data_IF_939066726753
#
_entry.id   IF_939066726753
#
_cell.length_a   1.000
_cell.length_b   1.000
_cell.length_c   1.000
_cell.angle_alpha   90.00
_cell.angle_beta   90.00
_cell.angle_gamma   90.00
#
_symmetry.space_group_name_H-M   'P 1'
#
loop_
_entity.id
_entity.type
_entity.pdbx_description
1 polymer ?
#
# COMPACT_ATOMS: atom_id res chain seq x y z
N UNK A 1 35.27 -26.42 8.35
CA UNK A 1 35.37 -25.81 7.12
C UNK A 1 34.10 -25.76 6.56
N UNK A 2 33.57 -26.77 6.53
CA UNK A 2 32.29 -26.91 6.04
C UNK A 2 30.88 -25.91 6.78
N UNK A 3 31.27 -26.03 7.95
CA UNK A 3 29.87 -25.10 8.38
C UNK A 3 29.89 -23.81 8.43
N UNK A 4 31.26 -23.39 8.36
CA UNK A 4 31.39 -21.92 8.15
C UNK A 4 30.99 -21.29 6.30
N UNK A 5 31.31 -22.17 5.58
CA UNK A 5 30.90 -22.27 3.95
C UNK A 5 28.81 -22.35 3.99
N UNK A 6 28.24 -23.09 5.06
CA UNK A 6 27.01 -23.04 5.13
C UNK A 6 26.61 -21.89 5.41
N UNK A 7 27.25 -21.27 6.63
CA UNK A 7 26.57 -20.48 7.70
C UNK A 7 26.45 -19.18 6.61
N UNK A 8 27.71 -19.18 6.30
CA UNK A 8 27.59 -18.02 4.85
C UNK A 8 26.55 -17.90 3.47
N UNK A 9 26.66 -19.32 3.56
CA UNK A 9 25.34 -19.41 2.32
C UNK A 9 24.01 -19.16 2.89
N UNK A 10 23.48 -19.51 3.73
CA UNK A 10 22.44 -19.17 4.71
C UNK A 10 22.43 -17.69 4.42
N UNK A 11 23.11 -17.03 5.36
CA UNK A 11 23.24 -15.05 5.88
C UNK A 11 22.95 -14.72 4.10
N UNK A 12 23.12 -15.09 3.15
CA UNK A 12 23.19 -14.33 1.49
C UNK A 12 22.13 -14.50 1.00
N UNK A 13 21.49 -16.14 1.12
CA UNK A 13 19.88 -16.07 1.08
C UNK A 13 19.16 -15.70 1.75
N UNK A 14 19.20 -15.19 3.10
CA UNK A 14 18.38 -14.29 3.69
C UNK A 14 18.49 -12.81 3.71
N UNK A 15 19.60 -12.68 3.07
CA UNK A 15 19.58 -11.06 2.68
C UNK A 15 19.30 -10.84 1.07
N UNK A 16 19.14 -11.92 0.30
CA UNK A 16 18.81 -11.93 -1.21
C UNK A 16 17.16 -11.71 -0.92
N UNK A 17 16.63 -12.87 -0.14
CA UNK A 17 14.97 -12.46 0.24
C UNK A 17 14.71 -11.32 0.62
N UNK A 18 15.56 -10.84 1.82
CA UNK A 18 15.19 -9.05 2.20
C UNK A 18 15.18 -8.27 1.00
N UNK A 19 16.19 -8.23 0.02
CA UNK A 19 16.19 -7.17 -1.25
C UNK A 19 14.86 -7.13 -2.34
N UNK A 20 14.55 -8.80 -1.88
CA UNK A 20 13.50 -8.98 -3.20
C UNK A 20 11.87 -8.71 -2.29
N UNK A 21 12.24 -8.56 -0.98
CA UNK A 21 10.92 -8.10 -0.02
C UNK A 21 10.55 -6.74 -0.25
N UNK A 22 11.84 -6.07 -0.74
CA UNK A 22 11.70 -4.66 -0.79
C UNK A 22 10.98 -4.06 -2.11
N UNK A 23 11.37 -4.87 -3.36
CA UNK A 23 11.12 -5.02 -4.47
C UNK A 23 9.44 -4.81 -4.73
N UNK A 24 9.23 -6.47 -3.96
CA UNK A 24 7.50 -6.55 -3.58
C UNK A 24 7.28 -5.58 -3.40
N UNK A 25 7.36 -4.24 -2.47
CA UNK A 25 6.47 -3.68 -1.53
C UNK A 25 6.98 -2.35 -2.87
N UNK A 26 8.01 -2.32 -3.45
CA UNK A 26 7.69 -1.46 -4.65
C UNK A 26 7.05 -1.53 -5.31
N UNK A 27 6.85 -2.71 -5.92
CA UNK A 27 5.85 -3.57 -7.19
C UNK A 27 4.41 -3.16 -6.58
N UNK A 28 4.14 -3.43 -5.52
CA UNK A 28 2.68 -2.95 -5.32
C UNK A 28 1.64 -1.91 -5.97
N UNK A 29 2.82 -0.71 -6.12
CA UNK A 29 2.45 0.37 -6.52
C UNK A 29 1.60 -0.02 -7.71
N UNK A 30 2.06 -0.71 -8.81
CA UNK A 30 1.24 -1.31 -10.16
C UNK A 30 0.44 -2.36 -9.64
N UNK A 31 0.18 -2.85 -8.97
CA UNK A 31 -0.38 -4.25 -8.73
C UNK A 31 -1.35 -4.22 -7.29
N UNK A 32 -1.84 -3.03 -7.17
CA UNK A 32 -2.72 -2.83 -6.36
C UNK A 32 -3.11 -3.74 -4.46
N UNK A 33 -1.48 -3.25 -4.35
CA UNK A 33 -0.84 -3.44 -3.10
C UNK A 33 -0.89 -5.33 -2.70
N UNK A 34 -1.12 -6.28 -3.91
CA UNK A 34 -0.94 -7.87 -3.44
C UNK A 34 0.50 -8.03 -3.53
N UNK A 35 1.34 -7.23 -3.99
CA UNK A 35 2.53 -7.75 -3.72
C UNK A 35 3.21 -7.28 -2.05
N UNK A 36 2.52 -6.19 -1.55
CA UNK A 36 3.10 -5.85 -0.33
C UNK A 36 2.40 -6.74 0.65
N UNK A 37 1.00 -7.29 0.33
CA UNK A 37 1.00 -8.32 1.18
C UNK A 37 1.73 -9.43 1.10
N UNK A 38 2.03 -10.32 -0.24
CA UNK A 38 3.19 -11.12 0.05
C UNK A 38 4.69 -10.80 0.85
N UNK A 39 5.07 -9.41 0.96
CA UNK A 39 5.89 -8.78 1.46
C UNK A 39 6.22 -9.33 3.00
N UNK A 40 4.65 -8.69 3.71
CA UNK A 40 4.31 -8.92 4.59
C UNK A 40 4.35 -10.24 5.47
N UNK A 41 3.66 -11.19 4.94
CA UNK A 41 3.96 -12.63 4.90
C UNK A 41 5.16 -12.87 5.24
N UNK A 42 6.40 -12.72 4.11
CA UNK A 42 7.30 -13.70 3.78
C UNK A 42 8.60 -12.21 5.23
N UNK A 43 8.10 -11.02 5.39
CA UNK A 43 8.81 -10.70 6.20
C UNK A 43 8.28 -11.11 8.08
N UNK A 44 7.23 -11.39 8.24
CA UNK A 44 6.62 -11.97 9.37
C UNK A 44 6.93 -13.14 9.59
N UNK A 45 7.12 -14.20 8.38
CA UNK A 45 7.94 -15.63 9.03
C UNK A 45 9.41 -15.80 9.01
N UNK A 46 9.50 -14.55 8.11
CA UNK A 46 11.31 -15.07 8.34
C UNK A 46 12.02 -13.67 8.70
N UNK A 47 11.45 -13.11 10.44
CA UNK A 47 11.92 -12.42 11.10
C UNK A 47 12.31 -12.79 12.61
N UNK A 48 12.18 -13.86 12.74
CA UNK A 48 12.56 -14.51 14.09
C UNK A 48 13.87 -15.61 13.39
N UNK A 49 13.95 -15.77 12.47
CA UNK A 49 14.90 -17.09 12.02
C UNK A 49 16.18 -15.98 11.36
N UNK A 50 15.74 -15.02 10.92
CA UNK A 50 16.85 -14.52 9.80
C UNK A 50 17.87 -13.51 10.74
N UNK A 51 19.40 -13.60 10.02
CA UNK A 51 20.23 -12.97 11.51
C UNK A 51 20.00 -11.68 11.94
N UNK A 52 20.42 -11.25 13.44
CA UNK A 52 19.85 -10.30 13.98
C UNK A 52 19.56 -8.95 12.76
N UNK A 53 20.54 -8.30 12.14
CA UNK A 53 20.97 -7.45 10.91
C UNK A 53 19.71 -7.43 9.60
N UNK A 54 19.64 -8.58 9.41
CA UNK A 54 18.50 -9.19 8.50
C UNK A 54 16.94 -8.64 8.97
N UNK A 55 16.43 -9.74 10.32
CA UNK A 55 15.69 -9.48 10.77
C UNK A 55 14.93 -8.24 11.28
N UNK A 56 15.89 -7.13 11.54
CA UNK A 56 15.49 -5.77 11.93
C UNK A 56 15.01 -5.05 10.11
N UNK A 57 15.42 -5.60 9.24
CA UNK A 57 15.05 -5.03 7.65
C UNK A 57 13.52 -5.51 7.69
N UNK A 58 13.47 -6.90 8.20
CA UNK A 58 11.87 -7.22 8.00
C UNK A 58 11.48 -6.52 9.04
N UNK A 59 11.34 -6.49 9.92
CA UNK A 59 11.12 -5.24 11.46
C UNK A 59 10.37 -3.93 10.10
N UNK A 60 11.18 -3.62 9.88
CA UNK A 60 11.17 -2.07 9.38
C UNK A 60 10.14 -2.39 7.80
N UNK A 61 10.35 -3.54 7.20
CA UNK A 61 9.46 -3.79 5.90
C UNK A 61 7.72 -4.11 6.47
N UNK A 62 7.73 -4.57 7.43
CA UNK A 62 6.72 -4.65 8.07
C UNK A 62 5.66 -3.32 8.47
N UNK A 63 6.48 -2.64 9.00
CA UNK A 63 6.10 -1.02 9.49
C UNK A 63 5.76 -0.13 8.66
N UNK A 64 6.38 -0.40 6.57
CA UNK A 64 6.69 -0.01 5.33
C UNK A 64 4.92 -0.62 4.88
N UNK A 65 4.55 -2.03 5.61
CA UNK A 65 3.27 -2.32 4.50
C UNK A 65 1.86 -1.56 5.91
N UNK A 66 2.18 -1.61 7.01
CA UNK A 66 1.25 -1.03 7.80
C UNK A 66 0.83 0.26 7.41
N UNK A 67 1.96 1.40 7.95
CA UNK A 67 1.52 2.48 7.07
C UNK A 67 0.79 2.72 5.46
N UNK A 68 1.27 1.88 4.32
CA UNK A 68 0.79 2.09 3.23
C UNK A 68 -0.50 1.42 3.29
N UNK A 69 -0.67 0.44 4.02
CA UNK A 69 -1.75 0.12 4.39
C UNK A 69 -3.14 0.86 5.07
N UNK A 70 -2.63 1.36 5.87
CA UNK A 70 -3.51 2.60 6.23
C UNK A 70 -4.11 3.31 5.52
N UNK A 71 -2.85 4.38 4.75
CA UNK A 71 -3.00 5.25 3.77
C UNK A 71 -4.04 4.59 2.51
N UNK A 72 -4.06 3.17 2.51
CA UNK A 72 -4.79 2.75 1.19
C UNK A 72 -5.84 2.50 1.82
N UNK A 73 -6.04 2.47 3.16
CA UNK A 73 -7.62 1.81 3.81
C UNK A 73 -8.50 3.71 4.04
N UNK A 74 -7.56 4.72 3.72
CA UNK A 74 -8.33 6.38 4.31
C UNK A 74 -8.29 6.34 2.19
N UNK A 75 -7.85 6.34 1.46
CA UNK A 75 -7.69 6.21 0.01
C UNK A 75 -9.52 5.66 -0.49
N UNK A 76 -9.39 4.24 0.43
CA UNK A 76 -10.71 3.61 -0.24
C UNK A 76 -11.85 3.73 0.75
N UNK A 77 -12.10 4.66 2.00
CA UNK A 77 -13.16 5.19 2.51
C UNK A 77 -13.38 6.29 1.91
N UNK A 78 -12.49 7.13 1.62
CA UNK A 78 -12.58 8.15 0.35
C UNK A 78 -13.41 7.75 -1.32
N UNK A 79 -12.73 6.69 -1.55
CA UNK A 79 -13.53 6.16 -3.06
C UNK A 79 -15.02 5.30 -2.49
N UNK A 80 -15.16 4.94 -1.45
CA UNK A 80 -16.30 4.13 -1.42
C UNK A 80 -17.67 5.64 -0.84
N UNK A 81 -17.01 6.45 -0.23
CA UNK A 81 -17.86 7.74 0.10
C UNK A 81 -18.17 8.19 -1.77
N UNK A 82 -17.35 8.68 -2.34
CA UNK A 82 -17.43 9.25 -3.19
C UNK A 82 -18.70 8.20 -4.21
N UNK A 83 -18.48 6.99 -4.22
CA UNK A 83 -19.55 6.37 -4.67
C UNK A 83 -21.00 6.38 -3.95
N UNK A 84 -20.95 6.50 -2.61
CA UNK A 84 -22.57 6.36 -2.42
C UNK A 84 -22.92 7.44 -2.77
N UNK A 85 -21.85 8.62 -2.85
CA UNK A 85 -22.53 10.20 -3.15
C UNK A 85 -23.17 9.86 -4.49
N UNK A 86 -22.47 9.70 -4.95
CA UNK A 86 -23.27 9.45 -6.65
C UNK A 86 -24.49 8.63 -6.83
N UNK A 87 -23.94 7.38 -6.59
CA UNK A 87 -25.02 6.33 -6.68
C UNK A 87 -26.41 7.32 -5.28
N UNK A 88 -26.63 7.63 -4.41
CA UNK A 88 -27.08 8.91 -3.83
C UNK A 88 -28.34 9.68 -4.88
N UNK A 89 -27.36 10.31 -5.32
CA UNK A 89 -27.28 11.38 -6.64
C UNK A 89 -28.45 9.99 -7.92
N UNK A 90 -28.32 9.74 -8.21
CA UNK A 90 -28.43 8.66 -9.66
C UNK A 90 -30.15 8.12 -8.83
N UNK A 91 -30.17 7.59 -7.27
CA UNK A 91 -31.72 7.10 -6.72
C UNK A 91 -32.53 8.20 -7.21
N UNK A 92 -31.83 9.13 -6.64
CA UNK A 92 -32.76 10.29 -6.24
C UNK A 92 -33.69 10.91 -7.57
N UNK A 93 -32.44 10.89 -8.80
CA UNK A 93 -33.09 11.20 -10.26
C UNK A 93 -34.31 9.78 -10.56
N UNK A 94 -34.07 8.83 -9.96
CA UNK A 94 -34.84 7.54 -10.69
C UNK A 94 -35.76 7.82 -10.08
N UNK A 95 -35.95 7.98 -8.89
CA UNK A 95 -37.24 7.77 -7.98
C UNK A 95 -38.16 8.57 -8.00
N UNK A 96 -38.07 9.98 -8.23
CA UNK A 96 -38.59 11.23 -8.97
C UNK A 96 -39.53 10.99 -10.18
N UNK A 97 -39.05 9.99 -11.20
CA UNK A 97 -40.10 9.63 -12.28
C UNK A 97 -40.85 8.73 -12.09
N UNK A 98 -40.64 7.77 -10.87
CA UNK A 98 -41.21 6.94 -10.49
C UNK A 98 -41.28 5.55 -11.42
N UNK A 99 -40.15 5.19 -11.74
CA UNK A 99 -40.47 3.87 -12.11
C UNK A 99 -40.54 3.44 -13.57
N UNK A 100 -41.10 4.27 -14.47
CA UNK A 100 -41.14 4.31 -16.19
C UNK A 100 -40.08 4.48 -16.46
N UNK A 101 -39.40 3.84 -16.99
CA UNK A 101 -37.78 4.09 -17.79
C UNK A 101 -38.05 4.67 -18.98
N UNK A 102 -37.86 6.15 -19.22
CA UNK A 102 -38.04 7.39 -20.31
C UNK A 102 -37.48 6.48 -21.65
N UNK A 103 -38.21 6.09 -22.24
CA UNK A 103 -37.56 5.85 -23.38
C UNK A 103 -35.71 6.57 -23.92
N UNK A 104 -35.81 7.80 -23.60
CA UNK A 104 -34.69 8.72 -23.94
C UNK A 104 -34.29 9.46 -22.26
N UNK A 105 -33.11 8.47 -21.81
CA UNK A 105 -32.70 9.26 -20.57
C UNK A 105 -32.03 9.73 -20.78
N UNK A 106 -32.58 11.31 -20.87
CA UNK A 106 -31.55 13.13 -21.03
C UNK A 106 -31.31 13.43 -19.46
N UNK A 107 -30.28 13.19 -19.61
CA UNK A 107 -29.38 13.33 -18.33
C UNK A 107 -28.90 14.86 -18.74
N UNK A 108 -29.77 16.04 -18.34
CA UNK A 108 -29.26 17.18 -18.26
C UNK A 108 -28.09 17.41 -17.17
N UNK A 109 -26.91 17.55 -17.54
CA UNK A 109 -25.52 17.26 -16.73
C UNK A 109 -25.74 19.21 -15.56
N UNK A 110 -26.68 19.96 -16.02
CA UNK A 110 -27.11 21.05 -15.29
C UNK A 110 -27.34 20.47 -14.06
N UNK A 111 -28.38 19.48 -13.96
CA UNK A 111 -29.34 18.99 -12.79
C UNK A 111 -28.20 18.27 -11.35
N UNK A 112 -26.79 17.56 -12.16
CA UNK A 112 -25.57 16.81 -11.32
C UNK A 112 -25.19 17.50 -10.72
N UNK A 113 -26.15 17.78 -9.01
CA UNK A 113 -24.84 19.35 -8.14
C UNK A 113 -23.57 18.44 -8.06
N UNK A 114 -22.51 18.91 -8.39
CA UNK A 114 -21.26 18.77 -7.97
C UNK A 114 -21.10 19.09 -6.40
N UNK A 115 -21.37 18.65 -5.35
CA UNK A 115 -20.97 18.93 -4.06
C UNK A 115 -19.76 18.77 -3.56
N UNK A 116 -19.49 20.18 -2.70
CA UNK A 116 -18.13 19.68 -2.18
C UNK A 116 -17.64 19.23 -1.26
N UNK A 117 -18.66 18.19 -0.75
CA UNK A 117 -18.17 16.55 0.00
C UNK A 117 -17.93 16.00 -1.39
N UNK A 118 -18.59 15.57 -2.60
CA UNK A 118 -18.05 14.64 -3.72
C UNK A 118 -16.48 15.15 -3.90
N UNK A 119 -16.20 16.39 -4.24
CA UNK A 119 -15.39 17.00 -4.09
C UNK A 119 -14.13 16.83 -3.31
N UNK A 120 -14.67 16.63 -2.21
CA UNK A 120 -13.69 16.77 -0.82
C UNK A 120 -12.80 15.16 -1.02
N UNK A 121 -14.08 14.04 -1.82
CA UNK A 121 -13.51 12.79 -1.58
C UNK A 121 -12.66 12.41 -2.50
N UNK A 122 -12.91 13.25 -3.61
CA UNK A 122 -12.23 12.67 -4.83
C UNK A 122 -10.61 13.47 -4.80
N UNK A 123 -10.81 14.90 -4.07
CA UNK A 123 -9.44 15.38 -3.75
C UNK A 123 -8.80 14.81 -2.49
N UNK A 124 -9.54 13.93 -2.16
CA UNK A 124 -8.90 12.90 -0.26
C UNK A 124 -8.55 11.46 -1.25
N UNK A 125 -8.98 11.26 -1.74
CA UNK A 125 -8.69 9.94 -2.76
C UNK A 125 -7.47 10.14 -3.39
N UNK A 126 -7.01 10.99 -4.36
CA UNK A 126 -6.25 11.34 -4.86
C UNK A 126 -5.05 11.86 -3.89
N UNK A 127 -5.11 12.70 -2.97
CA UNK A 127 -3.94 12.89 -2.03
C UNK A 127 -3.67 11.66 -1.02
N UNK A 128 -4.58 10.85 -0.73
CA UNK A 128 -4.14 9.61 -0.15
C UNK A 128 -2.90 8.76 -0.93
N UNK A 129 -3.67 8.24 -2.09
CA UNK A 129 -2.86 7.59 -3.22
C UNK A 129 -1.68 8.18 -3.47
N UNK A 130 -1.91 9.45 -3.42
CA UNK A 130 -0.68 10.28 -3.78
C UNK A 130 1.09 9.66 -2.77
N UNK A 131 0.28 10.23 -1.26
CA UNK A 131 0.74 9.94 -0.57
C UNK A 131 1.08 8.41 -0.69
N UNK A 132 0.86 7.39 -0.66
CA UNK A 132 0.89 6.20 0.01
C UNK A 132 1.45 5.39 -1.25
N UNK A 133 1.66 6.34 -2.90
CA UNK A 133 2.86 5.67 -3.66
C UNK A 133 3.99 6.78 -3.41
N UNK A 134 4.38 7.98 -3.06
CA UNK A 134 5.31 8.03 -2.62
C UNK A 134 6.07 7.28 -1.22
N UNK A 135 5.04 6.67 -0.66
CA UNK A 135 5.85 6.33 0.78
C UNK A 135 6.04 4.87 0.58
N UNK A 136 5.29 4.18 -0.80
CA UNK A 136 6.05 2.86 -1.72
C UNK A 136 7.46 3.10 -1.93
N UNK A 137 7.56 4.05 -2.95
CA UNK A 137 8.94 4.19 -3.41
C UNK A 137 10.18 4.99 -2.46
N UNK A 138 10.01 5.87 -1.26
CA UNK A 138 11.07 6.09 -0.94
C UNK A 138 11.13 5.41 0.47
N UNK A 139 10.42 4.37 1.33
CA UNK A 139 10.76 3.94 2.49
C UNK A 139 11.37 2.73 1.88
N UNK A 140 10.76 1.92 0.84
CA UNK A 140 11.65 0.50 0.21
C UNK A 140 12.83 0.94 -0.57
N UNK A 141 12.99 2.03 -0.96
CA UNK A 141 14.59 2.45 -1.69
C UNK A 141 15.18 2.48 -0.14
N UNK A 142 14.68 3.31 1.35
CA UNK A 142 15.63 4.13 1.99
C UNK A 142 16.58 2.78 2.71
N UNK A 143 15.15 1.71 2.97
CA UNK A 143 15.69 0.10 3.53
C UNK A 143 17.12 -0.93 2.66
N UNK A 144 16.07 -0.81 0.98
CA UNK A 144 17.41 -1.32 -0.04
C UNK A 144 18.78 -0.58 0.34
N UNK A 145 18.48 0.47 0.33
CA UNK A 145 20.53 1.17 0.26
C UNK A 145 21.15 0.61 1.53
N UNK A 146 20.52 1.03 2.62
CA UNK A 146 20.91 0.04 4.12
C UNK A 146 21.46 -1.07 4.08
N UNK A 147 20.42 -1.95 3.27
CA UNK A 147 20.59 -3.24 3.22
C UNK A 147 22.07 -3.46 2.31
N UNK A 148 22.09 -3.03 1.01
CA UNK A 148 23.34 -3.04 0.31
C UNK A 148 24.62 -2.60 1.03
N UNK A 149 24.39 -1.37 2.07
CA UNK A 149 25.27 -0.97 2.62
C UNK A 149 25.86 -2.15 4.04
N UNK A 150 25.17 -3.12 3.70
CA UNK A 150 25.38 -4.38 5.60
C UNK A 150 25.20 -3.36 6.42
N UNK A 151 24.12 -2.30 6.32
CA UNK A 151 23.97 -2.12 7.58
C UNK A 151 22.67 -2.74 7.93
N UNK A 152 22.03 -2.69 9.62
CA UNK A 152 20.95 -2.99 9.89
C UNK A 152 19.89 -1.79 9.92
N UNK A 153 19.04 -1.80 10.51
CA UNK A 153 17.47 -0.79 10.78
C UNK A 153 17.63 -0.18 12.12
N UNK A 154 18.26 0.38 12.47
CA UNK A 154 18.30 1.06 14.04
C UNK A 154 19.68 1.49 14.08
N UNK A 155 19.92 2.08 15.62
CA UNK A 155 20.98 2.41 16.00
C UNK A 155 21.95 1.00 16.64
N UNK A 156 22.90 1.18 15.98
CA UNK A 156 23.84 0.72 17.15
C UNK A 156 23.86 0.92 18.68
N UNK A 157 23.43 0.18 19.16
CA UNK A 157 22.74 0.95 20.48
C UNK A 157 22.31 -0.40 21.53
N UNK A 158 23.05 -1.14 22.28
CA UNK A 158 22.64 -1.99 23.43
C UNK A 158 21.96 -2.94 22.90
N UNK A 159 22.96 -4.27 23.44
CA UNK A 159 23.48 -4.83 24.27
C UNK A 159 23.86 -6.17 23.62
#
# INVERSE_FOLDING_TARGET
MTDQAVEGRVGESARNLAFINYALLFAAIFFAGVPALIAAIIAYSQRDEAPPKIGSHYNFQIRIFWVAFVIALAAGVCFLGAVISIAGELFQVTRLEGWNMPDQVRVNLSDVTVDRTLIALIAGMGLFSAIGGLWLIFAPALGFIRLASARGMGHSARS
#
